data_IF_271860502882
#
_entry.id   IF_271860502882
#
_cell.length_a   1.000
_cell.length_b   1.000
_cell.length_c   1.000
_cell.angle_alpha   90.00
_cell.angle_beta   90.00
_cell.angle_gamma   90.00
#
_symmetry.space_group_name_H-M   'P 1'
#
loop_
_entity.id
_entity.type
_entity.pdbx_description
1 polymer ?
#
# COMPACT_ATOMS: atom_id res chain seq x y z
N UNK A 1 -21.84 -52.98 27.44
CA UNK A 1 -20.85 -52.14 26.66
C UNK A 1 -20.77 -50.58 27.09
N UNK A 2 -20.42 -50.11 27.96
CA UNK A 2 -19.99 -48.48 28.39
C UNK A 2 -18.96 -48.05 27.99
N UNK A 3 -19.14 -47.24 26.89
CA UNK A 3 -18.09 -46.34 26.09
C UNK A 3 -18.13 -44.84 26.69
N UNK A 4 -16.91 -44.94 27.80
CA UNK A 4 -16.10 -43.61 28.33
C UNK A 4 -15.59 -42.83 27.18
N UNK A 5 -16.19 -41.86 26.68
CA UNK A 5 -15.48 -40.95 25.59
C UNK A 5 -14.76 -39.79 26.93
N UNK A 6 -13.39 -39.52 26.51
CA UNK A 6 -12.35 -38.70 26.76
C UNK A 6 -12.53 -37.84 26.32
N UNK A 7 -12.93 -37.08 26.65
CA UNK A 7 -12.55 -35.23 26.23
C UNK A 7 -11.58 -34.99 25.71
N UNK A 8 -10.98 -34.81 24.40
CA UNK A 8 -10.00 -34.16 23.84
C UNK A 8 -9.51 -32.86 23.69
N UNK A 9 -8.39 -32.71 25.05
CA UNK A 9 -8.02 -31.72 25.34
C UNK A 9 -7.17 -30.92 23.88
N UNK A 10 -7.77 -30.03 23.33
CA UNK A 10 -7.06 -29.10 22.14
C UNK A 10 -6.28 -28.23 22.38
N UNK A 11 -4.75 -28.63 22.40
CA UNK A 11 -3.82 -27.44 22.58
C UNK A 11 -4.07 -26.68 21.28
N UNK A 12 -4.41 -25.06 21.71
CA UNK A 12 -4.20 -24.37 20.60
C UNK A 12 -3.02 -23.98 20.33
N UNK A 13 -2.48 -24.07 19.69
CA UNK A 13 -1.12 -23.47 18.81
C UNK A 13 -1.64 -22.25 18.29
N UNK A 14 -0.86 -21.11 18.57
CA UNK A 14 -0.80 -19.79 18.43
C UNK A 14 -0.40 -19.81 17.54
N UNK A 15 -0.32 -19.62 16.36
CA UNK A 15 0.27 -19.14 15.03
C UNK A 15 1.43 -17.88 14.87
N UNK A 16 2.52 -17.84 15.15
CA UNK A 16 3.42 -17.17 15.25
C UNK A 16 3.19 -15.70 14.59
N UNK A 17 3.04 -14.45 14.79
CA UNK A 17 3.06 -12.99 14.43
C UNK A 17 3.96 -13.06 13.27
N UNK A 18 3.78 -12.62 12.14
CA UNK A 18 5.16 -12.53 11.35
C UNK A 18 6.05 -11.23 12.21
N UNK A 19 6.67 -11.80 11.46
CA UNK A 19 8.18 -10.46 12.33
C UNK A 19 8.10 -9.46 12.01
N UNK A 20 8.20 -8.47 12.86
CA UNK A 20 8.35 -6.74 12.48
C UNK A 20 9.69 -7.09 11.57
N UNK A 21 9.13 -5.45 10.68
CA UNK A 21 10.38 -5.57 9.55
C UNK A 21 11.28 -5.04 10.43
N UNK A 22 12.85 -5.57 10.32
CA UNK A 22 13.82 -4.79 10.95
C UNK A 22 14.39 -3.69 9.83
N UNK A 23 13.98 -2.58 10.22
CA UNK A 23 14.67 -1.37 9.59
C UNK A 23 15.90 -1.37 9.33
N UNK A 24 16.89 -1.92 10.00
CA UNK A 24 18.53 -1.82 9.56
C UNK A 24 19.13 -2.54 9.09
N UNK A 25 18.17 -3.90 8.90
CA UNK A 25 19.14 -4.51 7.87
C UNK A 25 18.40 -5.04 6.84
N UNK A 26 16.75 -4.86 6.85
CA UNK A 26 15.92 -5.08 5.50
C UNK A 26 15.57 -3.56 4.66
N UNK A 27 15.57 -2.26 5.72
CA UNK A 27 14.80 -0.94 4.86
C UNK A 27 16.04 -0.11 4.38
N UNK A 28 17.08 -0.17 5.50
CA UNK A 28 18.35 0.94 5.15
C UNK A 28 18.80 0.61 4.09
N UNK A 29 19.30 -0.63 3.81
CA UNK A 29 20.10 -0.96 2.40
C UNK A 29 19.42 -0.44 1.34
N UNK A 30 17.98 -0.71 1.16
CA UNK A 30 17.11 -0.18 0.26
C UNK A 30 17.45 1.06 0.09
N UNK A 31 17.31 2.09 1.31
CA UNK A 31 17.55 3.52 0.71
C UNK A 31 18.62 4.03 1.18
N UNK A 32 19.67 3.26 1.62
CA UNK A 32 20.86 3.69 1.08
C UNK A 32 21.36 3.43 -0.58
N UNK A 33 20.99 2.05 -1.44
CA UNK A 33 21.35 2.31 -2.20
C UNK A 33 20.20 3.19 -3.63
N UNK A 34 19.07 3.47 -3.35
CA UNK A 34 18.53 4.41 -3.90
C UNK A 34 18.79 5.26 -3.87
N UNK A 35 18.70 6.25 -2.46
CA UNK A 35 18.37 7.41 -2.34
C UNK A 35 19.56 7.94 -1.54
N UNK A 36 20.52 7.47 -1.02
CA UNK A 36 21.54 8.57 -0.08
C UNK A 36 22.63 9.09 -0.97
N UNK A 37 22.82 8.84 -2.14
CA UNK A 37 23.16 9.25 -3.18
C UNK A 37 23.21 11.03 -3.51
N UNK A 38 21.82 11.04 -3.32
CA UNK A 38 21.59 12.20 -3.95
C UNK A 38 20.53 13.30 -1.96
N UNK A 39 20.80 12.71 -1.36
CA UNK A 39 20.09 13.05 -0.07
C UNK A 39 20.82 12.42 0.94
N UNK A 40 22.18 12.75 0.73
CA UNK A 40 23.10 12.84 1.79
C UNK A 40 23.04 14.19 2.73
N UNK A 41 24.13 14.01 4.13
CA UNK A 41 24.18 15.43 4.30
C UNK A 41 24.63 16.51 3.77
N UNK A 42 24.88 17.42 4.27
CA UNK A 42 25.71 18.43 3.28
C UNK A 42 26.96 18.46 3.51
N UNK A 43 27.82 18.07 2.00
CA UNK A 43 28.93 17.92 1.62
C UNK A 43 29.93 19.56 1.35
N UNK A 44 31.18 19.34 1.81
CA UNK A 44 32.00 20.33 0.97
C UNK A 44 32.94 19.62 -0.32
N UNK A 45 32.35 19.87 -1.72
CA UNK A 45 33.01 19.66 -2.99
C UNK A 45 34.65 20.19 -2.88
N UNK A 46 35.74 19.61 -3.87
CA UNK A 46 37.12 20.21 -3.39
C UNK A 46 37.12 21.18 -4.06
N UNK A 47 36.39 22.54 -3.95
CA UNK A 47 36.35 23.80 -4.02
C UNK A 47 35.84 24.14 -3.03
N UNK A 48 35.56 23.52 -2.01
CA UNK A 48 35.24 24.01 -0.45
C UNK A 48 33.95 24.29 -0.71
N UNK A 49 33.02 24.34 -1.77
CA UNK A 49 31.10 24.65 -2.04
C UNK A 49 30.60 23.77 -1.67
N UNK A 50 29.49 24.55 -0.52
CA UNK A 50 28.56 23.47 0.09
C UNK A 50 27.70 22.99 -0.76
N UNK A 51 27.49 21.25 -0.59
CA UNK A 51 26.47 20.52 -1.70
C UNK A 51 25.39 20.08 -0.74
N UNK A 52 24.25 20.61 -0.70
CA UNK A 52 23.05 20.50 -0.19
C UNK A 52 22.15 18.71 -0.77
N UNK A 53 21.56 18.27 0.23
CA UNK A 53 20.43 17.50 -0.01
C UNK A 53 19.71 18.02 -1.09
N UNK A 54 19.26 17.18 -2.11
CA UNK A 54 18.32 17.33 -3.06
C UNK A 54 16.94 17.33 -3.00
N UNK A 55 16.08 18.11 -2.96
CA UNK A 55 14.98 18.67 -2.44
C UNK A 55 15.05 19.17 -1.10
N UNK A 56 15.83 19.49 -0.57
CA UNK A 56 15.98 19.60 1.06
C UNK A 56 16.04 18.49 1.94
N UNK A 57 15.87 17.19 1.83
CA UNK A 57 15.58 15.71 1.97
C UNK A 57 16.87 15.39 2.60
N UNK A 58 17.15 14.69 3.86
CA UNK A 58 17.81 14.18 4.12
C UNK A 58 17.33 12.50 4.87
N UNK A 59 18.48 11.42 4.61
CA UNK A 59 18.03 10.71 5.01
C UNK A 59 18.77 9.54 5.90
N UNK A 60 19.80 10.33 6.28
CA UNK A 60 21.42 10.07 7.38
C UNK A 60 20.62 9.57 9.07
N UNK A 61 18.90 10.14 9.02
CA UNK A 61 18.80 10.06 10.31
C UNK A 61 17.52 10.03 10.45
N UNK A 62 16.55 9.18 11.44
CA UNK A 62 15.17 9.10 11.70
C UNK A 62 14.67 10.20 11.80
N UNK A 63 15.00 11.72 12.74
CA UNK A 63 14.05 12.80 12.61
C UNK A 63 14.34 13.49 10.94
N UNK A 64 15.24 12.95 9.93
CA UNK A 64 15.55 13.65 9.01
C UNK A 64 14.53 12.89 7.93
N UNK A 65 14.40 12.24 7.79
CA UNK A 65 12.96 10.91 7.05
C UNK A 65 11.94 11.11 7.15
N UNK A 66 11.97 11.38 8.52
CA UNK A 66 10.28 11.90 9.05
C UNK A 66 9.87 13.14 8.66
N UNK A 67 10.46 14.03 8.90
CA UNK A 67 10.25 15.48 8.59
C UNK A 67 10.01 16.20 6.90
N UNK A 68 11.23 15.12 6.15
CA UNK A 68 11.52 15.31 4.86
C UNK A 68 11.80 16.81 4.60
N UNK A 69 11.79 16.86 3.38
CA UNK A 69 12.39 18.19 2.76
C UNK A 69 11.50 19.68 2.51
N UNK A 70 11.60 20.21 1.22
CA UNK A 70 10.69 21.56 0.81
C UNK A 70 9.69 20.92 0.32
N UNK A 71 9.28 19.91 0.27
CA UNK A 71 7.64 19.18 0.00
C UNK A 71 7.01 18.65 0.96
N UNK A 72 7.47 18.69 2.03
CA UNK A 72 6.80 18.24 3.47
C UNK A 72 7.32 16.59 3.95
N UNK A 73 6.50 16.16 4.82
CA UNK A 73 6.58 14.97 5.48
C UNK A 73 7.13 13.89 4.33
N UNK A 74 8.35 13.61 4.71
CA UNK A 74 9.07 12.47 3.60
C UNK A 74 8.75 10.94 4.11
N UNK A 75 8.32 10.95 5.32
CA UNK A 75 7.66 9.49 5.61
C UNK A 75 6.47 10.09 6.72
N UNK A 76 5.34 9.72 7.15
CA UNK A 76 4.38 9.67 7.51
C UNK A 76 3.88 8.33 8.13
N UNK A 77 4.45 8.62 9.36
CA UNK A 77 4.27 6.86 10.14
C UNK A 77 2.69 5.96 10.39
N UNK A 78 2.71 4.94 9.41
CA UNK A 78 1.46 4.31 9.40
C UNK A 78 0.55 4.96 8.18
N UNK A 79 1.09 5.39 7.29
CA UNK A 79 0.57 6.72 6.36
C UNK A 79 1.61 6.61 5.06
N UNK A 80 1.71 5.53 4.18
CA UNK A 80 2.33 5.15 3.09
C UNK A 80 2.31 6.48 1.87
N UNK A 81 1.01 6.58 1.72
CA UNK A 81 0.15 8.16 1.35
C UNK A 81 0.15 8.76 1.42
N UNK A 82 0.66 9.63 2.50
CA UNK A 82 1.21 10.64 2.91
C UNK A 82 3.06 10.75 3.06
N UNK A 83 3.14 9.61 2.65
CA UNK A 83 4.38 9.26 2.82
C UNK A 83 5.52 10.52 1.43
N UNK A 84 5.92 11.06 1.09
CA UNK A 84 6.41 12.09 0.20
C UNK A 84 7.53 11.23 -0.61
N UNK A 85 8.19 10.53 0.13
CA UNK A 85 9.31 9.65 -0.21
C UNK A 85 8.69 7.76 -0.72
N UNK A 86 7.50 7.60 -0.45
CA UNK A 86 7.04 6.43 -0.51
C UNK A 86 6.19 7.10 -2.24
N UNK A 87 5.58 7.81 -2.13
CA UNK A 87 4.73 8.27 -3.03
C UNK A 87 5.84 8.77 -4.43
N UNK A 88 6.81 9.29 -4.22
CA UNK A 88 7.91 9.36 -5.45
C UNK A 88 8.46 8.30 -5.95
N UNK A 89 9.10 7.01 -5.50
CA UNK A 89 9.67 5.56 -5.57
C UNK A 89 8.41 4.77 -6.74
N UNK A 90 7.18 5.44 -5.93
CA UNK A 90 5.90 4.27 -7.09
C UNK A 90 5.72 5.49 -8.70
N UNK A 91 6.38 6.45 -9.19
CA UNK A 91 6.48 7.26 -9.90
C UNK A 91 7.10 6.62 -11.11
N UNK A 92 6.65 6.31 -12.36
CA UNK A 92 7.50 6.01 -13.52
C UNK A 92 9.43 6.94 -13.87
N UNK A 93 10.10 6.63 -13.78
CA UNK A 93 11.28 6.93 -14.36
C UNK A 93 11.26 7.99 -14.89
N UNK A 94 10.20 8.27 -15.97
CA UNK A 94 10.35 9.20 -16.67
C UNK A 94 9.41 10.86 -16.45
N UNK A 95 8.85 10.09 -15.26
CA UNK A 95 8.12 11.36 -14.17
C UNK A 95 9.25 12.11 -13.54
N UNK A 96 9.00 13.88 -13.81
CA UNK A 96 10.09 14.80 -13.15
C UNK A 96 10.41 14.35 -11.35
N UNK A 97 9.01 13.60 -10.93
CA UNK A 97 9.37 13.59 -9.85
C UNK A 97 9.63 12.48 -9.16
N UNK A 98 9.86 11.34 -9.81
CA UNK A 98 10.09 10.23 -9.27
C UNK A 98 11.63 10.05 -8.76
N UNK A 99 11.87 9.37 -8.06
CA UNK A 99 13.19 9.17 -7.37
C UNK A 99 13.31 7.17 -7.23
N UNK A 100 14.63 7.27 -7.42
CA UNK A 100 15.44 8.03 -7.76
C UNK A 100 15.52 8.44 -9.43
N UNK A 101 16.07 10.39 -10.00
CA UNK A 101 15.20 10.57 -10.94
C UNK A 101 16.26 9.72 -12.02
N UNK A 102 15.68 9.86 -13.19
CA UNK A 102 16.02 9.35 -14.46
C UNK A 102 17.90 9.14 -14.91
N UNK A 103 18.40 7.82 -14.71
CA UNK A 103 19.72 7.74 -14.94
C UNK A 103 21.09 8.31 -13.84
N UNK A 104 20.27 8.59 -12.63
CA UNK A 104 20.69 9.12 -11.43
C UNK A 104 20.61 8.14 -10.24
N UNK A 105 19.62 6.92 -10.80
CA UNK A 105 19.89 5.59 -9.91
C UNK A 105 18.90 4.74 -10.23
N UNK A 106 18.75 3.57 -9.90
CA UNK A 106 18.01 2.01 -10.07
C UNK A 106 16.75 2.63 -9.25
N UNK A 107 15.16 2.33 -10.20
CA UNK A 107 14.36 2.39 -9.37
C UNK A 107 14.54 1.12 -7.84
N UNK A 108 13.55 1.56 -7.45
CA UNK A 108 13.02 0.24 -6.04
C UNK A 108 12.42 -0.81 -7.40
N UNK A 109 13.01 -2.16 -6.83
CA UNK A 109 12.06 -3.30 -7.30
C UNK A 109 10.84 -3.33 -6.66
N UNK A 110 10.05 -3.69 -7.15
CA UNK A 110 8.43 -3.94 -6.64
C UNK A 110 8.75 -4.90 -4.84
N UNK A 111 9.54 -5.81 -4.62
CA UNK A 111 9.79 -6.32 -3.51
C UNK A 111 10.29 -5.18 -2.37
N UNK A 112 11.16 -4.62 -2.61
CA UNK A 112 11.75 -2.92 -2.23
C UNK A 112 10.58 -1.86 -1.56
N UNK A 113 10.23 -1.81 -2.75
CA UNK A 113 9.12 -0.71 -2.52
C UNK A 113 7.72 -1.41 -1.55
N UNK A 114 7.79 -2.46 -1.85
CA UNK A 114 6.32 -2.84 -0.50
C UNK A 114 7.17 -3.31 1.22
N UNK A 115 8.69 -3.74 0.56
CA UNK A 115 9.28 -3.52 2.30
C UNK A 115 9.10 -1.92 2.66
N UNK A 116 9.29 -1.34 2.02
CA UNK A 116 9.48 0.79 2.60
C UNK A 116 7.84 0.82 2.94
N UNK A 117 6.98 0.11 1.84
CA UNK A 117 5.35 0.64 2.15
C UNK A 117 4.93 -0.26 3.83
N UNK A 118 5.34 -1.34 3.76
CA UNK A 118 5.24 -2.07 5.03
C UNK A 118 5.94 -1.70 6.28
N UNK A 119 6.61 -1.00 6.55
CA UNK A 119 7.85 -0.67 7.53
C UNK A 119 7.45 0.74 7.49
N UNK A 120 6.01 1.71 6.80
CA UNK A 120 5.68 2.46 7.13
C UNK A 120 4.61 2.06 7.78
N UNK A 121 3.70 1.53 7.14
CA UNK A 121 2.40 0.94 8.06
C UNK A 121 2.98 0.32 9.10
N UNK A 122 3.44 -0.20 9.69
CA UNK A 122 4.29 -0.44 10.70
C UNK A 122 4.51 0.57 11.79
N UNK A 123 4.49 1.99 11.22
CA UNK A 123 4.54 3.20 11.65
C UNK A 123 6.15 3.67 11.76
N UNK A 124 6.98 3.35 11.19
CA UNK A 124 8.06 3.60 10.08
C UNK A 124 9.57 3.22 11.73
N UNK A 125 9.49 2.13 12.45
CA UNK A 125 9.97 2.34 13.37
C UNK A 125 11.81 1.66 12.73
N UNK A 126 12.40 2.47 13.92
CA UNK A 126 13.68 2.55 13.33
C UNK A 126 14.29 1.90 14.50
N UNK A 127 13.94 1.07 15.43
CA UNK A 127 14.66 0.66 16.51
C UNK A 127 15.77 1.03 16.85
N UNK A 128 16.97 0.52 16.63
CA UNK A 128 18.02 1.60 17.88
C UNK A 128 19.03 2.42 16.46
N UNK A 129 18.45 2.16 15.24
CA UNK A 129 19.37 3.15 14.34
C UNK A 129 18.76 4.84 14.91
N UNK A 130 19.80 5.48 14.98
CA UNK A 130 19.51 6.96 15.58
C UNK A 130 20.20 7.77 14.42
N UNK A 131 21.00 7.18 13.63
CA UNK A 131 22.10 7.74 12.62
C UNK A 131 22.95 9.33 12.81
N UNK A 132 22.45 10.43 12.20
CA UNK A 132 23.16 11.68 12.77
C UNK A 132 22.45 12.53 13.89
N UNK A 133 20.88 11.61 14.23
CA UNK A 133 20.34 12.32 15.27
C UNK A 133 21.49 12.18 16.91
N UNK A 134 22.37 10.95 16.40
CA UNK A 134 22.98 10.66 17.10
C UNK A 134 24.19 11.76 18.07
N UNK A 135 24.32 12.33 17.15
CA UNK A 135 25.18 13.87 17.48
C UNK A 135 24.50 15.24 17.82
N UNK A 136 23.18 14.90 17.88
CA UNK A 136 22.40 16.40 18.44
C UNK A 136 21.72 15.67 19.30
N UNK A 137 22.05 15.80 20.42
CA UNK A 137 21.25 15.60 21.63
C UNK A 137 20.37 17.42 21.47
N UNK A 138 18.98 16.94 21.55
CA UNK A 138 17.81 17.96 21.72
C UNK A 138 17.42 18.75 20.55
N UNK A 139 16.41 17.79 19.71
CA UNK A 139 15.53 18.30 19.09
C UNK A 139 14.14 17.34 19.36
N UNK A 140 13.05 17.67 20.17
CA UNK A 140 11.71 17.54 20.36
C UNK A 140 10.99 16.66 19.40
N UNK A 141 10.67 14.93 20.02
CA UNK A 141 9.85 14.45 18.79
C UNK A 141 8.61 14.75 18.65
N UNK A 142 8.39 14.72 17.25
CA UNK A 142 6.40 15.34 17.14
C UNK A 142 6.16 13.71 17.34
N UNK A 143 5.49 13.51 18.25
CA UNK A 143 4.59 12.88 18.15
C UNK A 143 4.45 10.92 18.21
N UNK A 144 4.15 10.65 19.51
CA UNK A 144 3.18 9.31 19.52
C UNK A 144 2.57 9.21 18.60
N UNK A 145 1.97 7.98 18.54
CA UNK A 145 1.38 7.48 16.96
C UNK A 145 -0.39 8.62 17.52
N UNK A 146 -0.52 9.41 16.29
CA UNK A 146 -1.77 9.45 16.96
C UNK A 146 -2.99 8.68 16.84
N UNK A 147 -3.61 9.19 18.54
CA UNK A 147 -4.68 7.56 18.59
C UNK A 147 -5.88 8.19 17.70
N UNK A 148 -5.88 6.96 16.88
CA UNK A 148 -6.68 6.74 15.62
C UNK A 148 -8.20 7.36 15.99
N UNK A 149 -8.52 8.24 15.47
CA UNK A 149 -10.75 8.44 15.26
C UNK A 149 -10.70 7.50 14.89
N UNK A 150 -11.83 6.77 16.03
CA UNK A 150 -12.87 5.72 15.76
C UNK A 150 -12.89 5.50 14.13
N UNK A 151 -12.51 4.88 13.35
CA UNK A 151 -12.41 4.09 11.91
C UNK A 151 -14.22 4.59 11.83
N UNK A 152 -15.07 5.01 11.19
CA UNK A 152 -16.69 4.98 10.87
C UNK A 152 -16.96 3.87 9.92
N UNK A 153 -16.09 3.25 9.69
CA UNK A 153 -15.84 1.96 8.31
C UNK A 153 -16.02 0.47 9.76
N UNK A 154 -15.52 1.08 11.03
CA UNK A 154 -15.51 -0.25 11.85
C UNK A 154 -16.60 -0.57 12.35
N UNK A 155 -17.78 0.46 12.70
CA UNK A 155 -18.98 0.42 12.84
C UNK A 155 -19.17 -1.05 12.56
N UNK A 156 -20.18 -1.87 13.49
CA UNK A 156 -20.89 -3.21 13.42
C UNK A 156 -19.96 -4.63 12.45
N UNK A 157 -18.73 -4.24 12.22
CA UNK A 157 -18.07 -5.17 11.82
C UNK A 157 -17.47 -6.40 13.08
N UNK A 158 -18.27 -7.96 12.68
CA UNK A 158 -17.51 -8.59 13.69
C UNK A 158 -16.18 -9.30 13.09
N UNK A 159 -15.92 -10.67 13.79
CA UNK A 159 -14.54 -11.46 13.44
C UNK A 159 -15.07 -12.29 12.55
N UNK A 160 -13.30 -11.97 11.78
CA UNK A 160 -13.48 -12.72 10.77
C UNK A 160 -13.38 -14.51 10.71
N UNK A 161 -14.10 -15.10 10.01
CA UNK A 161 -14.03 -16.30 10.53
C UNK A 161 -12.45 -17.08 10.20
N UNK A 162 -11.59 -16.92 11.32
CA UNK A 162 -10.39 -17.97 11.20
C UNK A 162 -10.19 -19.02 10.37
N UNK A 163 -11.19 -20.06 9.80
CA UNK A 163 -11.17 -20.97 9.10
C UNK A 163 -10.81 -20.38 7.73
N UNK A 164 -11.70 -19.05 7.12
CA UNK A 164 -11.23 -18.59 6.07
C UNK A 164 -9.65 -17.52 5.76
N UNK A 165 -9.32 -16.93 6.90
CA UNK A 165 -7.98 -16.16 7.05
C UNK A 165 -7.01 -17.54 6.83
N UNK A 166 -7.27 -18.55 7.47
CA UNK A 166 -5.74 -19.58 7.17
C UNK A 166 -6.20 -20.14 5.88
N UNK A 167 -7.19 -20.54 5.03
CA UNK A 167 -6.96 -21.09 4.00
C UNK A 167 -6.61 -19.99 2.96
N UNK A 168 -7.20 -18.90 2.92
CA UNK A 168 -5.98 -17.60 1.90
C UNK A 168 -4.82 -17.69 2.69
N UNK A 169 -4.30 -17.59 3.75
CA UNK A 169 -3.33 -17.67 3.93
C UNK A 169 -2.51 -18.72 3.26
N UNK A 170 -2.73 -19.66 3.33
CA UNK A 170 -2.56 -20.94 2.64
C UNK A 170 -2.30 -21.02 1.69
N UNK A 171 -2.98 -20.01 0.59
CA UNK A 171 -2.54 -19.88 -0.75
C UNK A 171 -1.80 -18.80 -1.09
N UNK A 172 -0.99 -18.47 -0.22
CA UNK A 172 -0.17 -16.99 -0.31
C UNK A 172 -0.72 -15.93 0.28
N UNK A 173 -1.85 -15.50 0.59
CA UNK A 173 -2.30 -14.21 1.10
C UNK A 173 -2.02 -13.89 2.37
N UNK A 174 -1.21 -12.53 2.45
CA UNK A 174 -1.12 -11.76 3.06
C UNK A 174 -1.96 -11.02 3.85
N UNK A 175 -2.27 -11.10 5.47
CA UNK A 175 -3.91 -10.88 5.91
C UNK A 175 -3.18 -9.89 7.65
N UNK A 176 -3.86 -9.14 7.54
CA UNK A 176 -3.63 -7.98 8.74
C UNK A 176 -4.67 -6.94 8.93
N UNK A 177 -4.97 -6.40 10.16
CA UNK A 177 -5.90 -5.25 10.28
C UNK A 177 -5.51 -4.35 9.99
N UNK A 178 -6.29 -3.36 9.37
CA UNK A 178 -6.02 -1.81 9.42
C UNK A 178 -5.00 -0.99 10.50
N UNK A 179 -5.23 -1.88 11.65
CA UNK A 179 -5.39 -1.04 13.15
C UNK A 179 -5.17 -1.33 13.89
N UNK A 180 -4.21 -1.28 15.10
CA UNK A 180 -4.18 -1.92 16.73
C UNK A 180 -5.70 -2.17 16.84
N UNK A 181 -6.11 -3.65 17.23
CA UNK A 181 -7.47 -3.43 17.74
C UNK A 181 -8.94 -3.76 16.25
N UNK A 182 -8.44 -2.96 15.29
CA UNK A 182 -8.95 -3.47 14.53
C UNK A 182 -9.78 -4.79 13.91
N UNK A 183 -10.97 -4.61 13.23
CA UNK A 183 -11.76 -6.01 12.56
C UNK A 183 -11.36 -6.05 11.02
N UNK A 184 -11.03 -4.68 10.72
CA UNK A 184 -11.02 -4.19 9.17
C UNK A 184 -9.60 -4.90 8.42
N UNK A 185 -9.37 -5.60 7.42
CA UNK A 185 -8.72 -5.87 7.19
C UNK A 185 -7.96 -5.48 6.12
N UNK A 186 -6.87 -5.37 5.89
CA UNK A 186 -5.93 -5.61 4.90
C UNK A 186 -5.84 -7.19 4.37
N UNK A 187 -5.70 -6.71 2.99
CA UNK A 187 -5.95 -8.60 2.35
C UNK A 187 -4.67 -8.83 0.66
N UNK A 188 -3.37 -8.94 1.09
CA UNK A 188 -2.94 -9.48 0.05
C UNK A 188 -2.05 -10.53 -0.78
N UNK A 189 -2.43 -10.58 -2.39
CA UNK A 189 -1.94 -11.57 -3.01
C UNK A 189 -0.32 -11.51 -3.37
N UNK A 190 0.05 -11.67 -2.56
CA UNK A 190 1.75 -11.46 -2.90
C UNK A 190 2.65 -12.67 -3.12
N UNK A 191 2.00 -13.73 -3.06
CA UNK A 191 2.91 -14.74 -3.35
C UNK A 191 1.97 -15.70 -3.85
N UNK A 192 2.26 -16.98 -4.97
CA UNK A 192 1.55 -17.60 -6.07
C UNK A 192 0.45 -17.21 -6.82
N UNK A 193 0.76 -15.87 -6.86
CA UNK A 193 -0.33 -15.01 -7.69
C UNK A 193 -0.58 -15.40 -8.77
N UNK A 194 0.47 -16.59 -9.53
CA UNK A 194 -0.10 -17.05 -10.40
C UNK A 194 -1.48 -18.38 -10.70
N UNK A 195 -1.37 -18.44 -9.24
CA UNK A 195 -2.61 -19.56 -8.98
C UNK A 195 -3.66 -19.11 -8.54
N UNK A 196 -3.60 -17.69 -8.20
CA UNK A 196 -4.81 -16.52 -7.79
C UNK A 196 -5.88 -16.79 -8.89
N UNK A 197 -6.80 -17.22 -8.38
CA UNK A 197 -8.25 -17.19 -9.79
C UNK A 197 -9.27 -16.76 -8.85
N UNK A 198 -10.45 -15.85 -10.03
CA UNK A 198 -11.88 -16.01 -9.64
C UNK A 198 -12.14 -16.90 -8.21
N UNK A 199 -11.90 -17.83 -8.71
CA UNK A 199 -12.44 -19.08 -7.54
C UNK A 199 -12.13 -19.23 -6.12
N UNK A 200 -10.46 -18.19 -6.25
CA UNK A 200 -9.77 -17.88 -5.07
C UNK A 200 -10.78 -16.79 -4.57
N UNK A 201 -11.03 -15.88 -5.26
CA UNK A 201 -11.85 -14.09 -4.69
C UNK A 201 -13.27 -14.52 -3.96
N UNK A 202 -14.07 -15.61 -4.85
CA UNK A 202 -14.87 -16.51 -3.73
C UNK A 202 -15.33 -16.95 -2.34
N UNK A 203 -13.91 -17.39 -1.96
CA UNK A 203 -13.33 -17.45 -0.55
C UNK A 203 -13.66 -16.37 0.48
N UNK A 204 -12.98 -15.46 -0.53
CA UNK A 204 -13.42 -13.84 0.33
C UNK A 204 -14.97 -13.28 0.60
N UNK A 205 -16.08 -14.17 0.33
CA UNK A 205 -17.42 -13.97 0.54
C UNK A 205 -17.73 -13.63 1.86
N UNK A 206 -17.26 -14.48 2.87
CA UNK A 206 -17.50 -14.54 4.16
C UNK A 206 -16.90 -13.51 5.05
N UNK A 207 -15.74 -12.71 4.21
CA UNK A 207 -15.38 -11.18 4.49
C UNK A 207 -15.32 -10.11 4.47
N UNK A 208 -16.69 -10.02 3.54
CA UNK A 208 -17.03 -9.15 2.59
C UNK A 208 -16.84 -8.08 3.33
N UNK A 209 -17.69 -8.01 5.28
CA UNK A 209 -17.81 -6.75 5.90
C UNK A 209 -16.56 -6.47 6.98
N UNK A 210 -15.30 -7.12 6.73
CA UNK A 210 -13.67 -6.74 6.51
C UNK A 210 -13.17 -6.16 6.09
N UNK A 211 -13.35 -6.43 4.64
CA UNK A 211 -12.22 -6.17 3.59
C UNK A 211 -11.94 -4.51 3.68
N UNK A 212 -11.15 -3.70 3.76
CA UNK A 212 -10.88 -2.57 3.12
C UNK A 212 -9.99 -2.32 2.36
N UNK A 213 -8.67 -3.08 2.17
CA UNK A 213 -7.67 -3.02 1.31
C UNK A 213 -7.83 -4.65 0.85
N UNK A 214 -7.96 -4.80 -0.60
CA UNK A 214 -7.54 -5.83 -1.20
C UNK A 214 -6.01 -5.27 -2.58
N UNK A 215 -5.52 -6.59 -2.09
CA UNK A 215 -4.28 -6.33 -3.55
C UNK A 215 -4.44 -8.04 -4.07
N UNK A 216 -5.00 -7.53 -5.56
CA UNK A 216 -5.20 -9.06 -6.54
C UNK A 216 -4.24 -8.48 -7.26
N UNK A 217 -3.40 -7.87 -7.74
CA UNK A 217 -2.42 -7.51 -8.51
C UNK A 217 -1.33 -8.32 -9.27
N UNK A 218 -0.76 -8.74 -10.34
CA UNK A 218 -0.51 -10.30 -11.07
C UNK A 218 -0.98 -11.23 -11.02
N UNK A 219 -2.51 -11.26 -10.55
CA UNK A 219 -3.23 -12.82 -10.64
C UNK A 219 -3.77 -13.09 -11.72
N UNK A 220 -4.45 -14.25 -11.80
CA UNK A 220 -5.11 -14.61 -12.75
C UNK A 220 -6.39 -14.17 -12.44
N UNK A 221 -7.03 -12.78 -12.25
CA UNK A 221 -8.25 -12.97 -12.16
C UNK A 221 -9.11 -12.18 -13.36
N UNK A 222 -10.25 -12.46 -13.70
CA UNK A 222 -11.14 -11.55 -15.00
C UNK A 222 -11.98 -11.08 -13.80
N UNK A 223 -12.85 -9.95 -15.01
CA UNK A 223 -14.42 -9.59 -14.65
C UNK A 223 -15.15 -10.57 -13.64
N UNK A 224 -14.94 -11.96 -13.61
CA UNK A 224 -16.02 -12.80 -12.99
C UNK A 224 -15.51 -12.39 -11.39
N UNK A 225 -14.11 -12.40 -10.71
CA UNK A 225 -14.03 -11.99 -9.63
C UNK A 225 -14.13 -10.55 -9.32
N UNK A 226 -14.70 -9.57 -10.28
CA UNK A 226 -15.08 -7.89 -9.55
C UNK A 226 -16.22 -8.18 -9.47
N UNK A 227 -17.05 -9.04 -9.72
CA UNK A 227 -18.64 -9.16 -9.03
C UNK A 227 -18.73 -9.80 -8.23
N UNK A 228 -18.12 -10.07 -7.62
CA UNK A 228 -17.62 -10.50 -5.95
C UNK A 228 -17.25 -9.59 -5.32
N UNK A 229 -16.18 -8.89 -6.25
CA UNK A 229 -15.47 -7.93 -5.14
C UNK A 229 -16.25 -6.58 -5.19
N UNK A 230 -17.44 -6.51 -6.01
CA UNK A 230 -18.31 -5.04 -6.07
C UNK A 230 -19.27 -5.45 -4.73
N UNK A 231 -18.94 -6.26 -4.13
CA UNK A 231 -20.23 -6.57 -2.83
C UNK A 231 -19.24 -6.30 -1.82
N UNK A 232 -18.13 -6.01 -1.63
CA UNK A 232 -17.10 -5.55 -0.65
C UNK A 232 -17.39 -4.45 0.01
N UNK A 233 -18.21 -3.82 0.35
CA UNK A 233 -18.90 -2.38 0.31
C UNK A 233 -18.17 -1.37 1.51
N UNK A 234 -17.34 -2.08 2.09
CA UNK A 234 -16.27 -1.32 2.93
C UNK A 234 -14.80 -1.00 2.46
N UNK A 235 -14.92 -1.63 1.29
CA UNK A 235 -13.13 -1.68 0.35
C UNK A 235 -12.96 -0.14 0.21
N UNK A 236 -11.64 0.22 0.61
CA UNK A 236 -11.55 1.65 0.45
C UNK A 236 -10.38 1.41 -0.78
N UNK A 237 -9.37 0.40 -0.44
CA UNK A 237 -8.06 0.51 -1.81
C UNK A 237 -8.52 -1.14 -2.52
N UNK A 238 -8.39 -0.82 -3.48
CA UNK A 238 -8.00 -2.23 -4.82
C UNK A 238 -7.40 -1.66 -5.65
N UNK A 239 -6.28 -2.92 -5.71
CA UNK A 239 -5.73 -3.09 -6.83
C UNK A 239 -5.66 -4.83 -7.32
N UNK A 240 -5.53 -4.30 -8.69
CA UNK A 240 -5.67 -5.61 -9.48
C UNK A 240 -5.02 -5.01 -10.48
N UNK A 241 -3.85 -4.42 -10.75
CA UNK A 241 -3.16 -4.47 -11.98
C UNK A 241 -2.39 -5.49 -12.25
N UNK A 242 -2.12 -5.47 -13.74
CA UNK A 242 -1.51 -6.81 -14.32
C UNK A 242 -2.52 -7.86 -14.24
N UNK A 243 -4.02 -7.85 -14.52
CA UNK A 243 -4.46 -8.68 -14.25
C UNK A 243 -5.59 -8.66 -15.19
N UNK A 244 -6.65 -9.52 -15.75
CA UNK A 244 -7.21 -9.43 -16.95
C UNK A 244 -8.44 -8.97 -17.26
N UNK A 245 -8.55 -7.95 -16.27
CA UNK A 245 -10.01 -7.42 -16.12
C UNK A 245 -10.24 -6.56 -16.69
N UNK A 246 -11.08 -6.18 -17.49
CA UNK A 246 -11.44 -4.97 -18.42
C UNK A 246 -12.81 -3.86 -17.64
N UNK A 247 -13.32 -3.00 -18.96
CA UNK A 247 -14.14 -2.44 -18.36
C UNK A 247 -15.72 -3.13 -17.86
N UNK A 248 -16.09 -4.15 -18.30
CA UNK A 248 -17.34 -5.00 -18.07
C UNK A 248 -16.80 -5.22 -16.18
N UNK A 249 -15.35 -5.52 -15.75
CA UNK A 249 -14.98 -5.74 -14.70
C UNK A 249 -15.75 -4.66 -13.86
N UNK A 250 -15.04 -3.14 -14.03
CA UNK A 250 -15.37 -2.26 -13.79
C UNK A 250 -16.50 -2.31 -13.52
N UNK A 251 -17.51 -1.97 -14.28
CA UNK A 251 -18.91 -1.84 -14.04
C UNK A 251 -19.10 -2.75 -12.56
N UNK A 252 -18.72 -3.53 -12.25
CA UNK A 252 -19.35 -4.12 -11.32
C UNK A 252 -18.93 -3.33 -9.84
N UNK A 253 -18.43 -2.17 -10.09
CA UNK A 253 -17.75 -1.84 -8.77
C UNK A 253 -18.33 -0.23 -8.35
N UNK A 254 -19.61 -0.19 -8.68
CA UNK A 254 -20.58 0.90 -8.76
C UNK A 254 -21.17 0.97 -7.18
N UNK A 255 -21.10 -0.23 -6.28
CA UNK A 255 -21.38 -0.32 -4.99
C UNK A 255 -20.57 -0.13 -4.37
N UNK A 256 -19.34 0.33 -4.46
CA UNK A 256 -18.25 0.79 -3.53
C UNK A 256 -18.07 1.86 -3.22
N UNK A 257 -18.79 2.83 -2.56
CA UNK A 257 -19.25 3.91 -2.84
C UNK A 257 -17.90 4.53 -1.08
N UNK A 258 -17.08 4.06 -0.71
CA UNK A 258 -16.37 3.81 0.13
C UNK A 258 -14.28 3.78 -0.68
N UNK A 259 -14.58 3.44 -1.58
CA UNK A 259 -13.17 3.23 -2.90
C UNK A 259 -12.66 4.98 -2.72
N UNK A 260 -11.52 4.55 -2.81
CA UNK A 260 -10.86 6.17 -2.74
C UNK A 260 -9.11 5.98 -3.24
N UNK A 261 -8.70 4.61 -3.26
CA UNK A 261 -7.52 4.24 -4.35
C UNK A 261 -8.10 2.94 -5.04
N UNK A 262 -7.90 2.75 -6.61
CA UNK A 262 -8.01 2.25 -7.46
C UNK A 262 -6.68 1.89 -8.34
N UNK A 263 -5.90 0.64 -8.31
CA UNK A 263 -4.88 0.77 -9.01
C UNK A 263 -5.32 -0.67 -10.17
N UNK A 264 -5.50 -0.26 -11.70
CA UNK A 264 -5.68 -0.71 -12.29
C UNK A 264 -4.71 -0.79 -13.73
N UNK A 265 -3.56 -0.89 -13.45
CA UNK A 265 -2.27 -0.41 -14.43
C UNK A 265 -2.37 -1.90 -14.71
N UNK A 266 -1.74 -1.77 -16.32
CA UNK A 266 -1.20 -3.09 -16.93
C UNK A 266 -2.47 -3.76 -17.63
N UNK A 267 -4.23 -3.78 -17.30
CA UNK A 267 -5.20 -4.14 -17.99
C UNK A 267 -5.74 -3.46 -18.85
N UNK A 268 -7.08 -4.32 -19.22
CA UNK A 268 -7.97 -3.73 -20.19
C UNK A 268 -8.63 -2.82 -20.41
N UNK A 269 -8.69 -2.07 -18.88
CA UNK A 269 -9.74 -0.93 -18.89
C UNK A 269 -9.52 0.17 -19.60
N UNK A 270 -10.62 0.71 -20.34
CA UNK A 270 -10.94 1.53 -21.38
C UNK A 270 -11.02 2.81 -21.17
N UNK A 271 -11.19 3.86 -21.86
CA UNK A 271 -12.09 5.18 -21.60
C UNK A 271 -13.67 4.54 -20.98
N UNK A 272 -14.42 3.86 -21.80
CA UNK A 272 -15.52 3.09 -21.62
C UNK A 272 -15.88 2.74 -19.93
N UNK A 273 -14.66 2.21 -19.09
CA UNK A 273 -14.82 2.21 -17.42
C UNK A 273 -14.96 3.49 -16.59
N UNK A 274 -15.12 4.88 -17.36
CA UNK A 274 -14.53 5.77 -16.66
C UNK A 274 -16.38 6.40 -16.00
N UNK A 275 -17.03 5.63 -16.95
CA UNK A 275 -18.56 6.46 -16.88
C UNK A 275 -19.25 5.66 -14.73
N UNK A 276 -18.62 4.67 -14.96
CA UNK A 276 -18.78 4.07 -13.43
C UNK A 276 -17.80 4.58 -12.44
N UNK A 277 -16.53 4.98 -12.59
CA UNK A 277 -15.70 5.38 -11.80
C UNK A 277 -15.93 6.96 -11.41
N UNK A 278 -16.59 7.60 -12.44
CA UNK A 278 -16.98 9.02 -11.90
C UNK A 278 -18.23 8.77 -10.93
N UNK A 279 -18.66 7.73 -10.57
CA UNK A 279 -20.02 7.40 -9.44
C UNK A 279 -19.68 7.23 -8.48
N UNK A 280 -17.96 6.68 -8.33
CA UNK A 280 -17.36 6.64 -6.84
C UNK A 280 -16.96 7.94 -6.50
N UNK A 281 -17.65 8.64 -6.04
CA UNK A 281 -17.18 10.19 -5.19
C UNK A 281 -16.04 10.60 -3.80
N UNK A 282 -15.76 9.40 -4.21
CA UNK A 282 -14.55 9.29 -2.97
C UNK A 282 -13.22 8.99 -3.93
N UNK A 283 -13.29 8.51 -5.03
CA UNK A 283 -11.98 7.64 -5.96
C UNK A 283 -11.17 9.40 -5.88
N UNK A 284 -9.40 9.04 -5.27
CA UNK A 284 -9.10 10.16 -4.50
C UNK A 284 -8.08 9.57 -5.65
N UNK A 285 -7.23 8.39 -6.12
CA UNK A 285 -6.25 7.82 -6.32
C UNK A 285 -6.34 6.66 -7.58
N UNK A 286 -6.53 7.11 -8.74
CA UNK A 286 -6.53 6.31 -9.59
C UNK A 286 -5.83 6.12 -11.13
N UNK A 287 -4.66 4.82 -10.68
CA UNK A 287 -3.52 4.73 -11.55
C UNK A 287 -4.09 3.42 -12.82
N UNK A 288 -3.80 3.90 -14.13
CA UNK A 288 -4.12 3.42 -15.50
C UNK A 288 -3.02 3.01 -16.07
N UNK A 289 -1.42 3.01 -15.46
CA UNK A 289 -0.64 2.85 -16.38
C UNK A 289 -0.65 1.97 -17.33
N UNK A 290 -0.16 1.77 -18.42
CA UNK A 290 -0.23 0.57 -19.46
C UNK A 290 -1.72 -0.20 -19.33
N UNK A 291 -2.66 0.89 -19.50
CA UNK A 291 -4.00 0.51 -19.63
C UNK A 291 -4.48 0.70 -20.65
N UNK A 292 -5.53 1.00 -21.14
CA UNK A 292 -6.39 1.91 -22.76
C UNK A 292 -7.32 3.04 -22.28
N UNK A 293 -7.18 3.43 -20.73
CA UNK A 293 -7.32 4.53 -20.74
C UNK A 293 -6.55 6.08 -21.50
N UNK A 294 -7.04 6.40 -22.29
CA UNK A 294 -6.50 7.65 -23.45
C UNK A 294 -6.24 9.23 -22.14
N UNK A 295 -5.29 9.87 -22.41
CA UNK A 295 -5.30 11.03 -22.01
C UNK A 295 -6.39 11.71 -21.38
N UNK A 296 -7.41 11.61 -22.93
CA UNK A 296 -8.45 12.85 -22.79
C UNK A 296 -9.20 12.09 -21.37
N UNK A 297 -9.75 10.94 -21.87
CA UNK A 297 -10.36 10.10 -20.25
C UNK A 297 -9.59 10.18 -19.59
N UNK A 298 -8.46 10.29 -19.13
CA UNK A 298 -8.16 10.64 -17.79
C UNK A 298 -8.34 12.21 -17.43
N UNK A 299 -8.12 13.13 -17.96
CA UNK A 299 -8.58 14.22 -18.28
C UNK A 299 -9.81 14.45 -17.59
N UNK A 300 -10.90 13.58 -18.28
CA UNK A 300 -11.97 13.45 -18.22
C UNK A 300 -12.49 13.22 -16.80
N UNK A 301 -11.93 12.06 -16.31
CA UNK A 301 -12.37 11.58 -14.89
C UNK A 301 -11.89 12.36 -14.32
N UNK A 302 -10.71 12.63 -14.46
CA UNK A 302 -10.17 14.52 -13.23
C UNK A 302 -11.04 15.47 -13.42
N UNK A 303 -11.44 15.76 -14.03
CA UNK A 303 -12.52 16.99 -14.11
C UNK A 303 -13.80 16.64 -13.60
N UNK A 304 -14.48 15.17 -13.48
CA UNK A 304 -15.58 15.08 -13.04
C UNK A 304 -15.32 14.86 -11.68
N UNK A 305 -14.01 14.29 -10.93
CA UNK A 305 -13.58 14.19 -9.90
C UNK A 305 -11.86 15.41 -9.15
N UNK A 306 -12.42 16.37 -9.12
CA UNK A 306 -11.54 17.23 -9.06
C UNK A 306 -10.39 17.28 -8.32
N UNK A 307 -10.65 16.33 -6.85
CA UNK A 307 -10.17 16.07 -5.86
C UNK A 307 -9.24 14.74 -5.95
N UNK A 308 -9.49 14.37 -7.23
CA UNK A 308 -8.63 13.02 -7.05
C UNK A 308 -7.11 13.11 -7.98
N UNK A 309 -6.17 12.49 -8.25
CA UNK A 309 -4.83 12.17 -9.01
C UNK A 309 -5.19 11.05 -10.10
N UNK A 310 -5.02 11.23 -11.29
CA UNK A 310 -5.47 9.94 -12.62
C UNK A 310 -3.91 10.05 -13.33
N UNK A 311 -3.34 9.17 -12.73
CA UNK A 311 -1.98 8.59 -13.57
C UNK A 311 -2.16 7.27 -14.86
N UNK A 312 -2.00 7.67 -15.82
CA UNK A 312 -1.71 7.01 -17.32
C UNK A 312 -0.83 6.47 -17.67
N UNK A 313 0.65 7.40 -17.39
CA UNK A 313 2.03 7.32 -17.87
C UNK A 313 2.59 6.25 -17.28
#
# INVERSE_FOLDING_TARGET
MLRLSLPSLFLAAALPAAAEINFRTQVLPVLGKACAECHKAPQKDSSGKVQNPKGGLRMDAPSHLLKGGSGGAGIEPGDPDKSLVYQRVLLPQEHEDAMPPKGKGKPLTFAETELVKNWILEGAKFGDWKGSDAATTAATAPGSPAKRTADPLAAGVTEAPADVLKKIADLGAIVGPVSTDSKLLRIEFVANTSTITDKTVDLLKPLAGNITDLDLSNTKITDAAMATIGTFTRLTRLSIGGTSVTDAGIASLKGLVNLDSLNAHSTQVSDAALATLQSLRKLKQVHFWKSRVSADGAKSLQKALPGSSVSID
#
